data_IF_128228232355
#
_entry.id   IF_128228232355
#
_cell.length_a   1.000
_cell.length_b   1.000
_cell.length_c   1.000
_cell.angle_alpha   90.00
_cell.angle_beta   90.00
_cell.angle_gamma   90.00
#
_symmetry.space_group_name_H-M   'P 1'
#
loop_
_entity.id
_entity.type
_entity.pdbx_description
1 polymer ?
#
# COMPACT_ATOMS: atom_id res chain seq x y z
N UNK A 1 10.68 7.04 -11.85
CA UNK A 1 10.97 5.64 -10.92
C UNK A 1 9.57 4.54 -11.71
N UNK A 2 9.95 3.28 -12.24
CA UNK A 2 9.43 2.17 -13.15
C UNK A 2 8.00 2.17 -12.47
N UNK A 3 7.39 1.78 -11.08
CA UNK A 3 6.69 1.59 -10.51
C UNK A 3 5.40 2.46 -10.34
N UNK A 4 6.36 3.61 -10.23
CA UNK A 4 5.00 4.49 -10.55
C UNK A 4 4.61 5.32 -11.46
N UNK A 5 5.11 4.61 -12.72
CA UNK A 5 4.86 5.02 -13.71
C UNK A 5 3.93 3.77 -14.34
N UNK A 6 3.91 2.62 -13.54
CA UNK A 6 3.13 1.37 -13.99
C UNK A 6 1.92 1.65 -13.40
N UNK A 7 1.95 2.38 -11.47
CA UNK A 7 0.65 2.88 -11.44
C UNK A 7 0.18 3.64 -11.80
N UNK A 8 0.43 5.17 -12.44
CA UNK A 8 0.02 5.43 -13.48
C UNK A 8 -1.05 5.16 -14.47
N UNK A 9 -0.54 4.10 -15.05
CA UNK A 9 -0.97 3.51 -16.47
C UNK A 9 -2.04 2.65 -16.14
N UNK A 10 -2.01 2.23 -14.97
CA UNK A 10 -2.99 1.15 -14.81
C UNK A 10 -4.25 2.21 -13.95
N UNK A 11 -4.03 3.39 -13.84
CA UNK A 11 -5.11 4.22 -12.99
C UNK A 11 -5.70 5.26 -13.79
N UNK A 12 -5.01 4.92 -15.34
CA UNK A 12 -5.78 6.09 -16.21
C UNK A 12 -6.18 5.07 -17.25
N UNK A 13 -5.52 4.03 -17.48
CA UNK A 13 -6.17 2.97 -18.57
C UNK A 13 -7.46 1.57 -18.08
N UNK A 14 -7.74 1.97 -16.82
CA UNK A 14 -8.39 1.42 -16.62
C UNK A 14 -10.27 1.41 -16.94
N UNK A 15 -10.83 0.69 -17.70
CA UNK A 15 -12.35 0.78 -18.29
C UNK A 15 -13.31 1.14 -16.86
N UNK A 16 -12.52 1.20 -16.16
CA UNK A 16 -13.81 1.65 -14.69
C UNK A 16 -13.20 2.32 -13.51
N UNK A 17 -13.82 3.33 -12.80
CA UNK A 17 -12.62 3.76 -12.14
C UNK A 17 -12.16 2.53 -10.85
N UNK A 18 -10.94 3.22 -10.74
CA UNK A 18 -9.57 2.82 -9.81
C UNK A 18 -9.30 3.19 -8.78
N UNK A 19 -9.08 2.90 -7.49
CA UNK A 19 -8.60 3.84 -6.46
C UNK A 19 -7.08 3.42 -5.65
N UNK A 20 -6.23 4.15 -5.31
CA UNK A 20 -4.79 4.05 -5.10
C UNK A 20 -4.86 4.39 -3.70
N UNK A 21 -4.65 2.73 -2.72
CA UNK A 21 -4.38 2.78 -1.47
C UNK A 21 -2.95 2.52 -0.88
N UNK A 22 -2.43 3.42 -0.56
CA UNK A 22 -1.10 3.08 -0.24
C UNK A 22 -1.19 3.03 1.70
N UNK A 23 -0.11 1.36 1.83
CA UNK A 23 -0.22 0.85 2.73
C UNK A 23 1.39 1.45 3.16
N UNK A 24 1.51 1.76 4.54
CA UNK A 24 2.86 1.84 5.22
C UNK A 24 3.18 1.49 6.13
N UNK A 25 4.53 0.88 6.66
CA UNK A 25 4.77 0.45 8.29
C UNK A 25 5.24 1.78 9.17
N UNK A 26 5.20 2.65 7.91
CA UNK A 26 5.68 3.92 9.05
C UNK A 26 4.54 4.68 9.91
N UNK A 27 5.09 5.01 10.98
CA UNK A 27 4.31 5.60 12.13
C UNK A 27 3.73 6.85 11.55
N UNK A 28 2.58 6.88 11.95
CA UNK A 28 1.58 8.27 11.73
C UNK A 28 2.02 9.81 12.06
N UNK A 29 3.18 9.77 13.27
CA UNK A 29 4.40 11.10 13.07
C UNK A 29 4.68 11.26 12.66
N UNK A 30 5.05 10.46 11.34
CA UNK A 30 5.68 10.62 10.16
C UNK A 30 5.34 11.05 8.70
N UNK A 31 3.89 10.84 8.89
CA UNK A 31 2.72 11.21 7.79
C UNK A 31 3.28 12.39 6.85
N UNK A 32 3.61 13.74 7.38
CA UNK A 32 3.42 15.17 6.84
C UNK A 32 5.08 14.99 6.10
N UNK A 33 5.98 13.98 6.29
CA UNK A 33 7.16 13.68 5.63
C UNK A 33 7.30 12.97 4.64
N UNK A 34 6.17 12.17 4.83
CA UNK A 34 5.48 10.56 3.80
C UNK A 34 4.97 11.45 2.63
N UNK A 35 3.92 12.21 2.85
CA UNK A 35 2.88 12.52 2.10
C UNK A 35 4.08 13.81 0.95
N UNK A 36 4.78 14.65 1.89
CA UNK A 36 5.81 15.24 0.77
C UNK A 36 6.81 14.25 -0.20
N UNK A 37 7.29 13.26 0.46
CA UNK A 37 8.37 12.38 -0.28
C UNK A 37 6.96 12.02 -1.80
N UNK A 38 5.96 11.52 -1.12
CA UNK A 38 4.99 10.87 -2.51
C UNK A 38 4.75 12.40 -3.00
N UNK A 39 4.35 13.38 -2.96
CA UNK A 39 4.08 14.41 -4.09
C UNK A 39 5.58 14.75 -4.72
N UNK A 40 6.66 14.72 -3.67
CA UNK A 40 7.63 14.43 -4.96
C UNK A 40 7.69 13.43 -6.40
N UNK A 41 6.92 12.49 -5.54
CA UNK A 41 7.25 11.05 -7.12
C UNK A 41 5.78 11.35 -7.80
N UNK A 42 4.99 12.33 -7.84
CA UNK A 42 3.81 12.26 -8.51
C UNK A 42 2.78 11.50 -7.94
N UNK A 43 2.95 10.80 -6.53
CA UNK A 43 1.82 10.04 -6.53
C UNK A 43 0.58 11.32 -5.15
N UNK A 44 -0.23 11.42 -5.78
CA UNK A 44 -1.32 12.18 -4.96
C UNK A 44 -2.03 11.34 -3.83
N UNK A 45 -1.77 11.23 -2.71
CA UNK A 45 -2.50 10.35 -1.68
C UNK A 45 -3.65 11.32 -1.33
N UNK A 46 -4.24 11.25 -1.05
CA UNK A 46 -5.86 11.75 -0.74
C UNK A 46 -5.58 11.21 0.88
N UNK A 47 -7.04 11.77 1.48
CA UNK A 47 -6.90 11.25 3.14
C UNK A 47 -7.04 10.03 3.31
N UNK A 48 -8.01 9.17 2.40
CA UNK A 48 -8.18 7.94 2.06
C UNK A 48 -7.41 7.25 1.28
N UNK A 49 -6.50 7.61 1.21
CA UNK A 49 -5.86 6.92 -0.20
C UNK A 49 -4.42 6.38 0.76
N UNK A 50 -3.73 7.02 2.13
CA UNK A 50 -2.63 6.99 2.80
C UNK A 50 -2.93 6.47 4.42
N UNK A 51 -2.30 5.02 4.40
CA UNK A 51 -2.62 4.19 5.98
C UNK A 51 -1.14 3.90 6.06
N UNK A 52 -1.03 4.39 7.68
CA UNK A 52 0.30 3.98 8.43
C UNK A 52 0.04 3.49 9.70
N UNK A 53 1.17 2.87 10.15
CA UNK A 53 0.80 2.28 11.68
C UNK A 53 0.94 3.12 12.64
N UNK A 54 -0.10 3.48 13.77
CA UNK A 54 -0.06 4.49 14.85
C UNK A 54 1.33 4.42 15.39
N UNK A 55 1.65 5.85 16.04
CA UNK A 55 3.03 5.77 16.56
C UNK A 55 2.75 5.25 17.62
N UNK A 56 3.81 4.29 17.64
CA UNK A 56 4.32 4.32 18.74
C UNK A 56 3.84 2.75 19.09
N UNK A 57 3.20 1.88 17.50
CA UNK A 57 2.72 0.39 17.67
C UNK A 57 4.11 -0.49 17.19
N UNK A 58 4.28 -1.43 18.05
CA UNK A 58 5.79 -2.25 18.15
C UNK A 58 5.51 -3.07 16.97
N UNK A 59 4.27 -3.48 16.87
CA UNK A 59 3.98 -4.79 15.77
C UNK A 59 4.68 -4.97 14.49
N UNK A 60 5.00 -6.10 14.06
CA UNK A 60 5.58 -6.37 12.67
C UNK A 60 4.66 -5.59 11.72
N UNK A 61 5.31 -5.69 10.84
CA UNK A 61 5.12 -4.70 9.63
C UNK A 61 3.58 -6.01 8.96
N UNK A 62 4.05 -6.90 8.44
CA UNK A 62 3.08 -8.24 8.04
C UNK A 62 1.72 -7.72 9.01
N UNK A 63 1.92 -8.23 10.29
CA UNK A 63 0.66 -7.53 11.33
C UNK A 63 -0.33 -6.64 10.99
N UNK A 64 0.68 -4.74 10.61
CA UNK A 64 -0.18 -4.06 10.77
C UNK A 64 -0.47 -4.04 9.63
N UNK A 65 -0.20 -4.61 8.50
CA UNK A 65 -0.53 -4.66 6.95
C UNK A 65 -2.28 -5.52 7.06
N UNK A 66 -2.15 -6.31 7.93
CA UNK A 66 -3.09 -7.35 7.56
C UNK A 66 -4.06 -6.88 8.32
N UNK A 67 -4.03 -6.22 9.39
CA UNK A 67 -5.53 -5.85 10.17
C UNK A 67 -6.19 -4.58 9.53
N UNK A 68 -5.10 -3.65 8.80
CA UNK A 68 -5.46 -2.29 8.20
C UNK A 68 -6.22 -2.99 6.83
N UNK A 69 -5.99 -4.10 6.41
CA UNK A 69 -6.92 -4.93 5.31
C UNK A 69 -8.39 -4.94 5.92
N UNK A 70 -7.97 -5.95 6.71
CA UNK A 70 -9.16 -6.33 7.11
C UNK A 70 -10.13 -4.95 7.82
N UNK A 71 -9.57 -4.06 8.32
CA UNK A 71 -10.44 -3.21 8.96
C UNK A 71 -10.68 -1.99 8.38
N UNK A 72 -10.36 -1.63 6.78
CA UNK A 72 -10.37 -0.64 6.35
C UNK A 72 -10.79 -0.69 4.82
N UNK A 73 -9.60 -1.80 4.51
CA UNK A 73 -10.05 -1.94 2.89
C UNK A 73 -11.08 -3.07 2.52
N UNK A 74 -10.65 -3.97 3.14
CA UNK A 74 -11.65 -5.19 2.43
C UNK A 74 -13.42 -4.92 2.36
N UNK A 75 -13.38 -4.08 3.65
CA UNK A 75 -15.15 -3.85 3.41
C UNK A 75 -15.55 -3.02 2.70
N UNK A 76 -15.03 -2.05 1.83
CA UNK A 76 -15.21 -0.90 1.01
C UNK A 76 -14.69 -1.27 -0.62
N UNK A 77 -13.41 -1.85 -0.50
CA UNK A 77 -13.24 -2.10 -1.59
C UNK A 77 -12.64 -3.41 -2.12
N UNK A 78 -13.26 -3.65 -3.63
CA UNK A 78 -12.68 -5.20 -4.33
C UNK A 78 -11.39 -4.60 -4.37
N UNK A 79 -10.22 -5.53 -3.94
CA UNK A 79 -8.63 -5.14 -4.68
C UNK A 79 -8.18 -5.91 -5.70
N UNK A 80 -7.47 -5.15 -6.54
CA UNK A 80 -7.55 -5.95 -7.92
C UNK A 80 -6.08 -6.63 -7.96
N UNK A 81 -5.08 -5.32 -7.18
CA UNK A 81 -3.79 -5.82 -7.31
C UNK A 81 -2.73 -5.12 -6.37
N UNK A 82 -2.13 -6.29 -5.59
CA UNK A 82 -1.26 -5.49 -4.78
C UNK A 82 0.30 -5.65 -4.84
N UNK A 83 0.98 -4.32 -4.80
CA UNK A 83 2.28 -4.08 -5.11
C UNK A 83 2.90 -4.33 -3.77
N UNK A 84 4.10 -5.03 -3.23
CA UNK A 84 4.87 -5.15 -2.41
C UNK A 84 6.35 -5.49 -2.27
N UNK A 85 6.99 -5.20 -1.43
CA UNK A 85 8.70 -6.01 -1.77
C UNK A 85 9.18 -6.83 -0.19
N UNK A 86 8.31 -6.74 0.73
CA UNK A 86 9.10 -7.72 1.80
C UNK A 86 8.14 -8.87 1.56
N UNK A 87 8.96 -9.98 1.71
CA UNK A 87 9.03 -11.28 1.43
C UNK A 87 7.41 -12.11 2.60
N UNK A 88 7.64 -11.15 3.43
CA UNK A 88 6.45 -11.55 4.61
C UNK A 88 5.15 -11.34 4.16
N UNK A 89 5.53 -10.00 3.78
CA UNK A 89 3.74 -9.01 3.43
C UNK A 89 3.35 -9.74 2.42
N UNK A 90 4.11 -9.77 1.30
CA UNK A 90 3.78 -10.74 0.42
C UNK A 90 3.06 -11.88 0.29
N UNK A 91 3.41 -12.66 0.95
CA UNK A 91 3.32 -13.92 1.55
C UNK A 91 1.82 -13.69 2.07
N UNK A 92 2.12 -12.79 2.92
CA UNK A 92 0.53 -12.43 3.53
C UNK A 92 -1.06 -12.13 2.41
N UNK A 93 -0.29 -11.22 1.90
CA UNK A 93 -1.51 -10.73 0.73
C UNK A 93 -1.63 -11.83 -0.59
N UNK A 94 -0.66 -13.21 -0.74
CA UNK A 94 -1.15 -14.33 -1.56
C UNK A 94 -2.28 -14.97 -0.53
N UNK A 95 -1.49 -15.16 0.62
CA UNK A 95 -2.49 -16.10 1.50
C UNK A 95 -4.22 -15.50 1.80
N UNK A 96 -4.15 -14.14 1.71
CA UNK A 96 -5.57 -13.77 1.68
C UNK A 96 -5.88 -13.98 0.51
N UNK A 97 -6.09 -14.58 -0.69
CA UNK A 97 -6.23 -14.97 -2.12
C UNK A 97 -5.95 -13.37 -2.76
N UNK A 98 -4.97 -12.33 -2.53
CA UNK A 98 -4.78 -11.55 -3.24
C UNK A 98 -3.81 -11.64 -4.75
N UNK A 99 -3.97 -10.59 -5.31
CA UNK A 99 -3.13 -10.88 -6.54
C UNK A 99 -2.26 -9.93 -6.34
N UNK A 100 -0.71 -10.50 -5.69
CA UNK A 100 -0.18 -9.40 -5.74
C UNK A 100 1.47 -9.40 -6.26
N UNK A 101 2.29 -8.48 -6.74
CA UNK A 101 3.23 -8.55 -7.59
C UNK A 101 4.29 -8.22 -6.74
N UNK A 102 5.10 -8.61 -6.45
CA UNK A 102 6.82 -8.59 -6.07
C UNK A 102 7.58 -7.43 -6.52
N UNK A 103 7.90 -6.59 -6.24
CA UNK A 103 8.56 -5.57 -6.88
C UNK A 103 9.67 -5.52 -6.90
N UNK A 104 10.38 -5.89 -5.93
CA UNK A 104 12.01 -6.25 -5.35
C UNK A 104 11.78 -7.08 -4.60
N UNK A 105 13.31 -7.81 -4.25
CA UNK A 105 13.93 -8.96 -3.48
C UNK A 105 13.67 -8.13 -2.08
N UNK A 106 13.10 -8.89 -0.83
CA UNK A 106 12.02 -8.29 0.26
C UNK A 106 12.93 -9.42 1.52
N UNK A 107 14.03 -10.01 1.02
CA UNK A 107 14.73 -10.76 2.60
C UNK A 107 14.73 -10.16 3.53
N UNK A 108 13.82 -8.59 4.26
CA UNK A 108 14.02 -8.55 5.01
C UNK A 108 13.23 -7.82 6.10
#
# INVERSE_FOLDING_TARGET
>A
WPIVHLIEQLLTSSPHPVSLILLSGRQEQFRDITEYWLFRHQLFPTRHSLWLRLTGDPRPDVVVKEELFHRIIAPEFHVEYVFDDRNTVVAMWRRLGLTCLQVADGAF
#
